data_IF_278029515423
#
_entry.id   IF_278029515423
#
_cell.length_a   1.000
_cell.length_b   1.000
_cell.length_c   1.000
_cell.angle_alpha   90.00
_cell.angle_beta   90.00
_cell.angle_gamma   90.00
#
_symmetry.space_group_name_H-M   'P 1'
#
loop_
_entity.id
_entity.type
_entity.pdbx_description
1 polymer ?
#
# COMPACT_ATOMS: atom_id res chain seq x y z
N UNK A 1 -30.45 1.62 -10.61
CA UNK A 1 -29.07 0.93 -10.28
C UNK A 1 -29.00 1.03 -8.83
N UNK A 2 -29.40 -0.12 -8.05
CA UNK A 2 -29.01 -0.12 -7.03
C UNK A 2 -28.02 -0.24 -6.15
N UNK A 3 -28.32 0.96 -5.16
CA UNK A 3 -27.00 1.36 -4.36
C UNK A 3 -27.48 0.41 -3.01
N UNK A 4 -26.49 -0.87 -3.32
CA UNK A 4 -26.35 -1.99 -2.50
C UNK A 4 -25.14 -1.06 -1.59
N UNK A 5 -25.76 -1.29 -0.43
CA UNK A 5 -25.12 -1.10 0.65
C UNK A 5 -23.46 -1.05 0.79
N UNK A 6 -22.52 -0.76 0.33
CA UNK A 6 -21.11 -1.47 -0.20
C UNK A 6 -20.72 -1.65 1.18
N UNK A 7 -20.66 -3.20 1.63
CA UNK A 7 -19.82 -3.62 3.13
C UNK A 7 -18.80 -3.29 3.38
N UNK A 8 -17.92 -2.81 4.13
CA UNK A 8 -17.07 -2.39 5.02
C UNK A 8 -16.81 -3.66 5.52
N UNK A 9 -15.36 -3.85 5.30
CA UNK A 9 -14.70 -5.28 5.43
C UNK A 9 -13.08 -4.65 5.93
N UNK A 10 -12.52 -5.37 7.29
CA UNK A 10 -11.53 -5.21 7.26
C UNK A 10 -10.47 -6.38 6.96
N UNK A 11 -9.54 -5.52 6.25
CA UNK A 11 -8.33 -6.54 5.22
C UNK A 11 -7.19 -6.37 5.70
N UNK A 12 -5.97 -7.40 5.57
CA UNK A 12 -4.90 -7.37 5.82
C UNK A 12 -3.94 -6.87 5.04
N UNK A 13 -3.37 -6.03 5.26
CA UNK A 13 -2.05 -5.47 4.26
C UNK A 13 -1.08 -6.64 4.02
N UNK A 14 -0.76 -7.19 5.32
CA UNK A 14 -0.08 -8.69 4.79
C UNK A 14 -1.12 -9.91 5.82
N UNK A 15 -0.96 -10.67 4.25
CA UNK A 15 -1.85 -11.55 4.41
C UNK A 15 -1.92 -12.60 5.49
N UNK A 16 -2.94 -13.08 6.32
CA UNK A 16 -2.64 -14.16 7.34
C UNK A 16 -1.82 -15.75 6.79
N UNK A 17 -2.51 -15.72 5.90
CA UNK A 17 -1.60 -16.73 5.04
C UNK A 17 -0.46 -17.11 4.84
N UNK A 18 0.20 -15.80 4.52
CA UNK A 18 2.07 -15.27 4.61
C UNK A 18 2.58 -16.49 4.94
N UNK A 19 3.07 -17.64 4.41
CA UNK A 19 4.55 -18.64 5.01
C UNK A 19 4.95 -18.27 6.23
N UNK A 20 5.43 -19.03 7.11
CA UNK A 20 6.09 -18.63 8.65
C UNK A 20 7.40 -18.40 8.42
N UNK A 21 8.37 -19.27 7.27
CA UNK A 21 9.72 -18.79 6.82
C UNK A 21 9.85 -17.34 6.15
N UNK A 22 8.76 -16.86 5.59
CA UNK A 22 8.59 -15.28 5.25
C UNK A 22 8.32 -14.48 6.26
N UNK A 23 8.09 -15.02 7.55
CA UNK A 23 7.56 -14.19 8.45
C UNK A 23 8.69 -14.17 9.15
N UNK A 24 9.53 -15.28 9.25
CA UNK A 24 11.05 -15.23 10.21
C UNK A 24 12.02 -13.98 9.08
N UNK A 25 12.00 -14.51 7.54
CA UNK A 25 13.00 -13.73 7.37
C UNK A 25 12.47 -11.81 7.44
N UNK A 26 11.01 -11.63 7.71
CA UNK A 26 10.81 -10.05 8.23
C UNK A 26 11.21 -9.40 9.27
N UNK A 27 10.94 -10.65 9.99
CA UNK A 27 10.82 -10.39 11.13
C UNK A 27 13.07 -10.19 11.85
N UNK A 28 13.94 -11.02 11.14
CA UNK A 28 14.84 -10.49 10.91
C UNK A 28 15.72 -9.50 10.23
N UNK A 29 15.10 -9.07 8.87
CA UNK A 29 15.40 -7.36 8.16
C UNK A 29 14.86 -6.84 9.27
N UNK A 30 13.65 -6.57 9.78
CA UNK A 30 12.97 -5.26 10.46
C UNK A 30 13.82 -5.34 12.17
N UNK A 31 15.02 -6.23 12.27
CA UNK A 31 15.42 -5.96 12.99
C UNK A 31 14.78 -6.28 14.62
N UNK A 32 13.65 -7.09 14.24
CA UNK A 32 12.89 -7.78 15.37
C UNK A 32 13.27 -8.88 16.00
N UNK A 33 12.68 -9.12 17.16
CA UNK A 33 12.91 -10.19 17.87
C UNK A 33 12.67 -11.76 17.09
N UNK A 34 12.77 -12.88 16.78
CA UNK A 34 12.26 -14.13 16.56
C UNK A 34 10.73 -14.12 17.38
N UNK A 35 9.41 -14.29 16.35
CA UNK A 35 8.44 -14.82 16.33
C UNK A 35 7.67 -13.56 17.27
N UNK A 36 7.87 -12.75 17.21
CA UNK A 36 7.36 -11.69 17.60
C UNK A 36 6.34 -10.35 16.51
N UNK A 37 6.41 -10.90 15.47
CA UNK A 37 5.86 -9.96 14.47
C UNK A 37 4.71 -10.62 14.25
N UNK A 38 3.44 -9.72 14.70
CA UNK A 38 2.09 -10.16 14.59
C UNK A 38 1.35 -9.50 13.73
N UNK A 39 0.73 -10.40 12.95
CA UNK A 39 -0.04 -10.35 11.79
C UNK A 39 -1.41 -9.40 12.27
N UNK A 40 -2.04 -9.85 13.14
CA UNK A 40 -3.38 -9.51 13.61
C UNK A 40 -3.55 -8.29 14.74
N UNK A 41 -2.59 -7.61 14.38
CA UNK A 41 -2.49 -6.01 14.81
C UNK A 41 -3.02 -5.04 14.04
N UNK A 42 -3.73 -4.28 14.78
CA UNK A 42 -4.38 -3.26 14.18
C UNK A 42 -3.35 -2.31 13.20
N UNK A 43 -2.23 -2.47 13.20
CA UNK A 43 -1.18 -1.67 12.09
C UNK A 43 -0.97 -2.32 11.13
N UNK A 44 -1.18 -3.50 11.19
CA UNK A 44 -1.64 -4.22 9.27
C UNK A 44 -2.88 -4.00 9.25
N UNK A 45 -4.09 -3.87 9.86
CA UNK A 45 -5.40 -3.88 9.43
C UNK A 45 -5.97 -3.03 8.65
N UNK A 46 -6.63 -2.94 7.53
CA UNK A 46 -6.93 -1.76 6.41
C UNK A 46 -8.81 -1.91 6.48
N UNK A 47 -9.41 -0.90 6.30
CA UNK A 47 -11.18 -0.60 6.22
C UNK A 47 -11.49 -0.41 4.80
N UNK A 48 -11.59 -1.57 4.00
CA UNK A 48 -11.85 -1.53 2.66
C UNK A 48 -13.32 -1.72 2.23
N UNK A 49 -14.21 -1.15 1.18
CA UNK A 49 -15.22 -2.32 0.54
C UNK A 49 -15.30 -3.42 -0.17
N UNK A 50 -16.18 -4.28 -0.38
CA UNK A 50 -15.52 -5.37 -0.81
C UNK A 50 -14.96 -5.70 -1.40
N UNK A 51 -15.92 -4.47 -3.12
CA UNK A 51 -14.87 -4.55 -4.06
C UNK A 51 -13.46 -4.10 -4.22
N UNK A 52 -13.39 -2.91 -3.47
CA UNK A 52 -11.48 -2.70 -3.71
C UNK A 52 -10.97 -3.43 -2.94
N UNK A 53 -11.67 -4.32 -1.82
CA UNK A 53 -10.35 -5.06 -0.98
C UNK A 53 -10.29 -6.40 -2.06
N UNK A 54 -11.36 -6.94 -3.06
CA UNK A 54 -11.16 -7.86 -4.06
C UNK A 54 -10.07 -7.31 -5.08
N UNK A 55 -9.86 -6.23 -5.48
CA UNK A 55 -8.68 -5.71 -6.36
C UNK A 55 -7.28 -5.49 -5.22
N UNK A 56 -7.39 -5.29 -4.24
CA UNK A 56 -6.12 -4.84 -3.47
C UNK A 56 -5.45 -6.45 -3.12
N UNK A 57 -6.00 -7.86 -3.44
CA UNK A 57 -5.86 -8.88 -3.16
C UNK A 57 -4.96 -9.88 -4.45
N UNK A 58 -5.56 -9.01 -5.54
CA UNK A 58 -4.75 -9.67 -6.82
C UNK A 58 -3.29 -8.74 -7.13
N UNK A 59 -2.62 -9.46 -6.86
CA UNK A 59 -1.39 -8.94 -7.11
C UNK A 59 -0.78 -8.25 -8.49
N UNK A 60 -1.46 -8.80 -9.65
CA UNK A 60 -1.07 -8.52 -10.98
C UNK A 60 -2.10 -7.56 -11.24
N UNK A 61 -3.03 -7.60 -11.11
CA UNK A 61 -4.13 -6.61 -11.51
C UNK A 61 -4.82 -5.54 -10.69
N UNK A 62 -4.28 -5.81 -9.52
CA UNK A 62 -4.91 -4.87 -8.44
C UNK A 62 -4.37 -3.44 -8.44
N UNK A 63 -4.42 -3.20 -7.19
CA UNK A 63 -3.46 -2.18 -6.64
C UNK A 63 -2.80 -1.84 -5.44
N UNK A 64 -1.77 -1.30 -5.24
CA UNK A 64 -1.01 -1.15 -4.07
C UNK A 64 -0.82 0.00 -3.29
N UNK A 65 -0.38 -0.17 -1.96
CA UNK A 65 -0.04 1.68 -1.57
C UNK A 65 1.82 1.59 -1.79
N UNK A 66 1.60 2.82 -2.00
CA UNK A 66 2.81 3.79 -1.84
C UNK A 66 2.96 4.89 -0.91
N UNK A 67 3.77 4.68 0.47
CA UNK A 67 4.08 5.82 1.42
C UNK A 67 4.40 7.15 0.04
N UNK A 68 3.56 8.07 0.67
CA UNK A 68 3.68 9.25 0.22
C UNK A 68 4.65 10.26 1.47
N UNK A 69 5.47 9.91 2.19
CA UNK A 69 6.27 10.97 3.51
C UNK A 69 7.64 10.09 2.62
N UNK A 70 8.26 10.99 1.99
CA UNK A 70 9.88 11.06 1.45
C UNK A 70 10.48 10.33 2.50
N UNK A 71 10.72 11.06 3.62
CA UNK A 71 11.45 10.77 4.90
C UNK A 71 11.25 9.44 5.07
N UNK A 72 10.17 8.85 6.01
CA UNK A 72 10.04 7.28 5.98
C UNK A 72 10.77 6.78 4.95
N UNK A 73 10.70 6.87 3.56
CA UNK A 73 11.10 6.09 2.71
C UNK A 73 12.52 6.63 2.53
N UNK A 74 13.33 7.49 2.87
CA UNK A 74 14.53 7.71 2.47
C UNK A 74 15.26 6.85 4.12
N UNK A 75 14.97 6.86 5.01
CA UNK A 75 15.70 6.08 5.88
C UNK A 75 14.98 4.42 5.75
N UNK A 76 14.54 4.36 5.23
CA UNK A 76 13.43 2.68 4.49
C UNK A 76 15.25 2.35 4.04
N UNK A 77 15.41 2.79 2.35
CA UNK A 77 16.37 2.93 1.47
C UNK A 77 17.82 2.84 2.44
N UNK A 78 18.07 3.69 3.78
CA UNK A 78 19.65 3.88 3.79
C UNK A 78 19.45 2.67 5.01
N UNK A 79 18.71 2.21 5.76
CA UNK A 79 18.67 0.71 6.39
C UNK A 79 19.00 -0.36 5.88
N UNK A 80 17.85 -0.60 4.34
CA UNK A 80 18.34 -1.75 4.03
C UNK A 80 19.60 -1.68 2.74
N UNK A 81 20.38 -0.70 2.00
CA UNK A 81 20.89 -0.92 1.38
C UNK A 81 22.39 -1.01 2.16
N UNK A 82 22.75 -0.29 3.10
CA UNK A 82 23.69 -0.90 3.76
C UNK A 82 23.86 -1.45 4.76
N UNK A 83 22.31 -2.93 4.74
CA UNK A 83 22.18 -3.92 5.75
C UNK A 83 22.11 -3.76 6.63
N UNK A 84 22.00 -2.37 7.46
CA UNK A 84 21.36 -2.19 9.32
C UNK A 84 19.93 -2.21 9.38
N UNK A 85 19.91 -3.77 9.69
CA UNK A 85 18.63 -3.79 10.66
C UNK A 85 18.04 -2.87 11.87
N UNK A 86 16.72 -1.84 11.41
CA UNK A 86 16.41 -1.07 12.41
C UNK A 86 15.05 -1.74 12.61
N UNK A 87 14.62 -1.74 14.13
CA UNK A 87 13.49 -1.63 14.12
C UNK A 87 12.45 -0.74 13.85
N UNK A 88 10.93 -1.32 13.46
CA UNK A 88 10.07 -0.27 13.21
C UNK A 88 10.38 1.22 14.33
N UNK A 89 10.33 1.16 15.37
CA UNK A 89 10.61 2.03 16.54
C UNK A 89 11.55 2.97 16.00
N UNK A 90 12.50 2.72 15.40
CA UNK A 90 14.23 3.75 14.92
C UNK A 90 13.49 4.38 13.50
N UNK A 91 12.64 3.88 12.91
CA UNK A 91 12.35 4.23 11.59
C UNK A 91 11.37 5.15 11.53
N UNK A 92 10.28 5.43 12.44
CA UNK A 92 9.19 5.81 12.40
C UNK A 92 8.51 5.88 13.91
N UNK A 93 7.74 7.18 14.29
CA UNK A 93 7.24 7.23 15.68
C UNK A 93 6.44 6.54 15.53
N UNK A 94 6.61 5.62 16.76
CA UNK A 94 5.54 4.85 17.11
C UNK A 94 4.29 4.93 17.65
N UNK A 95 4.15 6.10 18.05
CA UNK A 95 3.61 6.64 18.48
C UNK A 95 2.11 7.55 17.13
N UNK A 96 2.76 7.68 16.29
CA UNK A 96 2.23 7.64 14.86
C UNK A 96 1.41 6.77 14.86
N UNK A 97 0.00 7.14 14.48
CA UNK A 97 -1.23 6.21 14.55
C UNK A 97 -1.54 6.29 13.35
N UNK A 98 -1.35 7.16 12.64
CA UNK A 98 -1.57 7.16 10.79
C UNK A 98 -0.58 7.82 10.14
N UNK A 99 -0.41 7.14 9.15
CA UNK A 99 0.56 7.40 8.16
C UNK A 99 -0.17 7.45 6.32
N UNK A 100 0.59 8.20 5.74
CA UNK A 100 -0.12 9.05 4.42
C UNK A 100 0.38 8.03 3.64
N UNK A 101 -0.48 7.44 2.35
CA UNK A 101 -0.69 6.79 1.38
C UNK A 101 -1.20 6.85 -0.02
N UNK A 102 -0.59 6.68 -1.15
CA UNK A 102 -0.87 6.75 -2.84
C UNK A 102 -1.26 5.32 -2.84
N UNK A 103 -2.66 5.69 -3.67
CA UNK A 103 -3.34 4.33 -4.16
C UNK A 103 -2.92 4.19 -5.40
N UNK A 104 -2.15 3.36 -6.07
CA UNK A 104 -1.29 3.16 -7.68
C UNK A 104 -2.18 2.18 -7.95
N UNK A 105 -2.84 2.18 -8.97
CA UNK A 105 -3.66 1.20 -9.45
C UNK A 105 -2.74 0.30 -11.21
N UNK A 106 -3.20 -0.86 -11.37
CA UNK A 106 -2.60 -1.56 -12.53
C UNK A 106 -3.95 -1.26 -13.64
N UNK A 107 -3.46 -1.19 -14.78
CA UNK A 107 -4.31 -1.07 -15.93
C UNK A 107 -5.60 -1.97 -16.09
N UNK A 108 -5.40 -3.35 -15.60
CA UNK A 108 -6.64 -3.74 -15.28
C UNK A 108 -7.88 -3.31 -14.80
N UNK A 109 -7.40 -2.16 -14.06
CA UNK A 109 -8.57 -1.29 -13.01
C UNK A 109 -9.01 -0.19 -14.14
N UNK A 110 -8.61 0.19 -15.53
CA UNK A 110 -9.58 1.00 -16.21
C UNK A 110 -10.65 1.60 -16.41
N UNK A 111 -11.26 0.27 -16.11
CA UNK A 111 -12.68 -0.10 -16.33
C UNK A 111 -13.48 0.31 -14.69
N UNK A 112 -12.46 0.73 -14.29
CA UNK A 112 -13.55 0.77 -12.53
C UNK A 112 -13.36 2.43 -12.47
N UNK A 113 -14.20 2.70 -11.42
CA UNK A 113 -14.18 4.29 -10.53
C UNK A 113 -14.09 3.82 -9.35
N UNK A 114 -13.76 4.93 -8.15
CA UNK A 114 -13.08 4.88 -7.08
C UNK A 114 -14.37 6.12 -6.69
N UNK A 115 -15.09 6.01 -5.37
CA UNK A 115 -15.96 6.88 -5.00
C UNK A 115 -15.70 7.47 -3.83
N UNK A 116 -15.36 8.23 -3.21
CA UNK A 116 -14.91 9.17 -2.19
C UNK A 116 -16.05 10.02 -1.35
N UNK A 117 -16.52 9.29 -0.77
CA UNK A 117 -18.02 10.04 0.19
C UNK A 117 -16.99 11.33 1.47
N UNK A 118 -18.08 12.19 1.38
CA UNK A 118 -17.76 13.87 1.69
C UNK A 118 -18.58 13.62 3.35
N UNK A 119 -18.29 13.04 4.31
CA UNK A 119 -19.18 12.62 5.28
C UNK A 119 -19.85 14.39 5.61
N UNK A 120 -18.90 15.26 5.40
CA UNK A 120 -19.87 16.79 5.41
C UNK A 120 -21.36 16.74 5.16
N UNK A 121 -21.72 16.18 4.23
CA UNK A 121 -23.07 16.31 3.22
C UNK A 121 -23.99 14.88 3.56
N UNK A 122 -25.26 14.87 2.93
CA UNK A 122 -25.95 14.03 3.56
C UNK A 122 -25.98 12.48 2.44
N UNK A 123 -25.52 11.26 3.10
CA UNK A 123 -25.25 9.77 2.41
C UNK A 123 -26.00 10.24 1.00
N UNK A 124 -27.23 10.61 1.19
CA UNK A 124 -28.26 10.36 -0.01
C UNK A 124 -28.31 11.10 -1.22
N UNK A 125 -27.36 12.66 -0.96
CA UNK A 125 -27.30 13.65 -1.71
C UNK A 125 -25.82 13.11 -3.02
N UNK A 126 -26.45 12.82 -3.89
CA UNK A 126 -25.60 13.07 -4.95
C UNK A 126 -24.19 13.12 -5.11
N UNK A 127 -24.24 14.55 -4.73
CA UNK A 127 -22.91 15.76 -4.79
C UNK A 127 -22.27 14.98 -3.45
N UNK A 128 -22.71 14.18 -2.76
CA UNK A 128 -22.11 13.73 -1.52
C UNK A 128 -20.51 12.51 -1.76
N UNK A 129 -20.48 12.49 -3.55
CA UNK A 129 -19.84 10.95 -3.63
C UNK A 129 -19.04 11.88 -5.03
N UNK A 130 -17.91 11.92 -5.00
CA UNK A 130 -16.60 12.34 -5.92
C UNK A 130 -16.14 11.17 -6.11
N UNK A 131 -16.21 10.68 -7.82
CA UNK A 131 -16.04 9.83 -8.52
C UNK A 131 -14.47 10.27 -9.53
N UNK A 132 -13.58 9.22 -8.87
CA UNK A 132 -12.32 9.10 -9.08
C UNK A 132 -12.21 8.53 -10.38
N UNK A 133 -11.60 8.24 -11.57
CA UNK A 133 -11.10 7.39 -12.84
C UNK A 133 -9.56 6.93 -12.85
N UNK A 134 -9.29 6.13 -13.25
CA UNK A 134 -8.08 6.02 -14.16
C UNK A 134 -7.63 6.46 -14.33
N UNK A 135 -5.99 6.85 -13.96
CA UNK A 135 -5.18 5.95 -13.56
C UNK A 135 -5.14 6.45 -12.41
N UNK A 136 -6.27 7.39 -11.62
CA UNK A 136 -7.01 8.14 -10.44
C UNK A 136 -5.63 8.98 -9.86
N UNK A 137 -5.26 10.03 -10.93
CA UNK A 137 -4.52 10.78 -10.67
C UNK A 137 -4.83 11.76 -9.88
N UNK A 138 -6.43 11.62 -9.60
CA UNK A 138 -7.10 13.03 -8.80
C UNK A 138 -7.81 12.64 -7.62
N UNK A 139 -7.43 10.94 -7.29
CA UNK A 139 -7.40 10.70 -5.81
C UNK A 139 -6.48 11.36 -4.82
N UNK A 140 -7.50 11.63 -3.43
CA UNK A 140 -6.39 12.11 -2.27
C UNK A 140 -5.64 11.35 -1.64
N UNK A 141 -4.60 11.81 -1.16
CA UNK A 141 -3.40 10.53 -0.45
C UNK A 141 -4.74 10.39 0.87
N UNK A 142 -4.44 8.80 1.38
CA UNK A 142 -5.10 8.34 2.28
C UNK A 142 -4.35 8.28 3.86
N UNK A 143 -4.94 8.68 4.64
CA UNK A 143 -4.64 8.29 5.61
C UNK A 143 -5.32 7.72 6.41
N UNK A 144 -4.28 6.20 6.58
CA UNK A 144 -4.59 5.22 7.55
C UNK A 144 -4.11 4.88 8.49
N UNK A 145 -4.32 3.52 9.50
CA UNK A 145 -3.26 3.08 10.40
C UNK A 145 -2.29 1.99 10.19
N UNK A 146 -2.19 1.84 8.85
CA UNK A 146 -0.98 0.49 8.40
C UNK A 146 0.31 1.32 8.55
N UNK A 147 1.05 0.49 9.67
CA UNK A 147 2.07 0.90 9.28
C UNK A 147 3.26 0.62 7.76
N UNK A 148 4.45 1.50 7.95
CA UNK A 148 4.81 1.55 7.12
C UNK A 148 6.03 0.05 6.08
N UNK A 149 5.59 -0.38 7.26
CA UNK A 149 6.59 -2.03 6.78
C UNK A 149 5.98 -3.19 6.72
N UNK A 150 4.29 -2.79 6.79
CA UNK A 150 3.63 -3.87 6.25
C UNK A 150 3.29 -3.16 4.52
N UNK A 151 3.40 -1.90 4.74
CA UNK A 151 2.60 -1.60 3.05
C UNK A 151 3.80 -1.59 2.03
N UNK A 152 5.25 -1.72 2.34
CA UNK A 152 6.58 -1.60 1.68
C UNK A 152 6.67 -3.63 1.15
N UNK A 153 6.48 -4.13 2.36
CA UNK A 153 6.88 -5.88 1.75
C UNK A 153 5.26 -6.22 1.25
N UNK A 154 3.67 -5.58 1.37
CA UNK A 154 3.10 -6.30 0.61
C UNK A 154 3.04 -5.56 -1.16
N UNK A 155 3.62 -4.51 -0.91
CA UNK A 155 3.74 -3.59 -2.34
C UNK A 155 5.38 -4.61 -3.05
N UNK A 156 6.78 -4.46 -2.58
CA UNK A 156 7.37 -5.10 -2.97
C UNK A 156 6.98 -6.65 -3.31
N UNK A 157 6.27 -7.66 -2.55
CA UNK A 157 5.54 -8.66 -3.09
C UNK A 157 4.72 -8.34 -4.56
N UNK A 158 4.01 -7.99 -4.39
CA UNK A 158 3.22 -7.32 -5.46
C UNK A 158 3.82 -7.20 -6.98
N UNK A 159 5.24 -6.33 -6.80
CA UNK A 159 5.73 -5.76 -7.37
C UNK A 159 6.82 -6.58 -7.89
N UNK A 160 7.26 -7.87 -7.34
CA UNK A 160 7.82 -9.30 -7.56
C UNK A 160 6.84 -10.43 -8.14
N UNK A 161 5.42 -9.99 -8.00
CA UNK A 161 4.68 -11.16 -8.86
C UNK A 161 4.54 -10.60 -10.43
N UNK A 162 4.42 -8.71 -10.29
CA UNK A 162 4.10 -8.56 -11.76
C UNK A 162 5.25 -8.44 -12.77
N UNK A 163 6.59 -8.32 -12.13
CA UNK A 163 7.63 -8.40 -12.93
C UNK A 163 8.55 -9.21 -12.80
N UNK A 164 8.66 -10.38 -12.07
CA UNK A 164 9.39 -11.31 -11.16
C UNK A 164 10.21 -10.92 -10.46
N UNK A 165 10.77 -12.08 -9.83
CA UNK A 165 11.95 -12.43 -9.22
C UNK A 165 13.06 -11.39 -9.43
N UNK A 166 13.82 -10.41 -8.93
CA UNK A 166 15.49 -9.55 -9.47
C UNK A 166 15.01 -9.17 -10.79
N UNK A 167 13.65 -8.80 -10.80
CA UNK A 167 13.69 -7.53 -12.07
C UNK A 167 14.29 -6.33 -11.27
N UNK A 168 15.11 -5.56 -12.65
CA UNK A 168 15.57 -3.61 -11.74
C UNK A 168 14.52 -3.08 -12.26
N UNK A 169 13.77 -2.52 -11.49
CA UNK A 169 12.92 -1.69 -11.55
C UNK A 169 13.13 -0.38 -11.23
N UNK A 170 13.35 0.42 -12.97
CA UNK A 170 13.12 2.06 -13.35
C UNK A 170 12.15 2.53 -12.89
N UNK A 171 11.95 4.00 -12.87
CA UNK A 171 11.49 5.03 -12.54
C UNK A 171 10.32 4.82 -14.02
N UNK A 172 10.95 4.63 -15.35
CA UNK A 172 10.15 4.33 -16.69
C UNK A 172 9.81 3.34 -16.51
N UNK A 173 9.63 2.32 -16.24
CA UNK A 173 9.28 0.99 -16.08
C UNK A 173 7.93 1.24 -15.27
N UNK A 174 8.29 1.30 -14.04
CA UNK A 174 6.87 1.81 -13.34
C UNK A 174 5.91 2.69 -13.69
N UNK A 175 6.63 3.81 -13.78
CA UNK A 175 6.13 4.79 -14.34
C UNK A 175 4.76 4.80 -15.36
N UNK A 176 5.57 3.56 -16.59
CA UNK A 176 4.84 3.45 -17.99
C UNK A 176 3.74 1.88 -17.97
N UNK A 177 4.00 1.31 -16.61
CA UNK A 177 3.27 0.24 -16.25
C UNK A 177 2.01 1.28 -15.88
N UNK A 178 2.08 1.35 -14.84
CA UNK A 178 1.17 2.48 -13.33
C UNK A 178 0.39 3.52 -14.20
N UNK A 179 1.02 4.11 -15.40
CA UNK A 179 0.35 5.10 -15.83
C UNK A 179 0.41 6.75 -14.94
N UNK A 180 1.80 6.53 -14.06
CA UNK A 180 1.99 7.67 -12.69
C UNK A 180 2.62 8.99 -13.75
N UNK A 181 1.59 9.98 -13.58
CA UNK A 181 2.12 10.93 -13.51
C UNK A 181 2.49 12.34 -12.63
N UNK A 182 3.83 12.17 -12.94
CA UNK A 182 4.22 13.43 -11.35
C UNK A 182 4.57 12.82 -10.16
N UNK A 183 4.77 14.02 -9.38
CA UNK A 183 6.00 13.68 -8.16
C UNK A 183 5.90 12.29 -7.29
N UNK A 184 4.75 11.19 -7.65
CA UNK A 184 4.89 9.70 -7.32
C UNK A 184 6.15 9.17 -7.67
N UNK A 185 7.03 9.31 -9.06
CA UNK A 185 8.15 8.90 -9.17
C UNK A 185 9.36 8.91 -8.47
N UNK A 186 9.61 9.85 -7.02
CA UNK A 186 10.90 9.95 -6.49
C UNK A 186 10.62 8.59 -5.43
N UNK A 187 9.18 7.72 -4.65
CA UNK A 187 8.99 7.10 -3.99
C UNK A 187 9.36 5.60 -4.32
N UNK A 188 9.27 5.25 -6.16
CA UNK A 188 9.27 3.90 -6.15
C UNK A 188 10.86 4.00 -6.61
N UNK A 189 11.71 4.32 -6.42
CA UNK A 189 13.30 3.71 -6.91
C UNK A 189 13.57 2.15 -6.14
N UNK A 190 13.37 0.87 -6.45
CA UNK A 190 14.04 -0.55 -6.52
C UNK A 190 15.22 -0.19 -5.22
N UNK A 191 14.94 -0.68 -4.30
CA UNK A 191 15.67 -1.07 -3.15
C UNK A 191 16.95 -2.13 -3.32
N UNK A 192 16.79 -2.82 -4.36
CA UNK A 192 17.64 -3.77 -4.85
C UNK A 192 18.79 -3.61 -5.81
N UNK A 193 19.76 -3.08 -5.16
CA UNK A 193 21.06 -3.44 -5.74
C UNK A 193 22.21 -3.91 -4.11
#
# INVERSE_FOLDING_TARGET
>A
MTDEMDVIEYSHVVARTTRPATLDKCEWCWGMDYYTLNLDTRKNLQSLRVNLHRFFDMPQTGWLWVPTDLDIMTRFENAYKVNTRKKPTELYEVEETKFSYYLVAAPQMSNRHISIYDPSLKSNDPVAFQRHFYPFTTLPKFEINVHPHFVIFNTGFKLEQIFGSGAVLDIATLSNYFNITGSLVYSLKSCYD
#
